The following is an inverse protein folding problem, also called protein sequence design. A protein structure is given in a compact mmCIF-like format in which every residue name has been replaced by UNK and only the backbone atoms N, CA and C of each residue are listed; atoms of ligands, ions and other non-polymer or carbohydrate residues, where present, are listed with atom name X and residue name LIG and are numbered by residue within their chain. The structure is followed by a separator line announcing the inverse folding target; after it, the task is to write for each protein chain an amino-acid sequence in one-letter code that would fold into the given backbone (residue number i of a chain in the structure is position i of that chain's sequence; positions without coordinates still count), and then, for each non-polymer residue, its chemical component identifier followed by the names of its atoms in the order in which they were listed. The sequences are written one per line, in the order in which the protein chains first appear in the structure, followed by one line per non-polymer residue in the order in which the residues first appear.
data_IF_797070136589
#
_entry.id   IF_797070136589
#
_cell.length_a   1.000
_cell.length_b   1.000
_cell.length_c   1.000
_cell.angle_alpha   90.00
_cell.angle_beta   90.00
_cell.angle_gamma   90.00
#
_symmetry.space_group_name_H-M   'P 1'
#
loop_
_entity.id
_entity.type
_entity.pdbx_description
1 polymer ?
#
# COMPACT_ATOMS: atom_id res chain seq x y z
N UNK A 1 3.82 -11.45 7.18
CA UNK A 1 4.84 -11.12 6.43
C UNK A 1 3.95 -9.32 6.12
N UNK A 2 4.43 -8.63 7.32
CA UNK A 2 3.76 -7.67 6.57
C UNK A 2 4.36 -6.39 5.54
N UNK A 3 3.96 -6.27 5.12
CA UNK A 3 4.13 -5.20 3.65
C UNK A 3 5.05 -4.01 4.10
N UNK A 4 6.25 -3.58 4.56
CA UNK A 4 6.62 -2.00 4.04
C UNK A 4 6.06 -0.93 3.15
N UNK A 5 5.84 -0.01 4.11
CA UNK A 5 5.48 0.79 3.09
C UNK A 5 5.68 2.59 3.62
N UNK A 6 5.96 3.61 2.68
CA UNK A 6 6.54 4.93 3.25
C UNK A 6 4.84 5.40 3.16
N UNK A 7 4.29 5.82 4.48
CA UNK A 7 3.09 6.71 5.42
C UNK A 7 3.60 7.98 4.86
N UNK A 8 2.94 8.77 3.85
CA UNK A 8 2.78 10.17 3.66
C UNK A 8 2.94 11.19 4.69
N UNK A 9 1.60 10.44 5.56
CA UNK A 9 1.25 11.21 6.70
C UNK A 9 1.99 10.90 8.00
N UNK A 10 2.64 9.89 8.31
CA UNK A 10 3.87 9.80 8.99
C UNK A 10 4.96 10.32 8.98
N UNK A 11 5.26 10.90 7.22
CA UNK A 11 6.65 10.63 7.18
C UNK A 11 7.59 9.68 6.88
N UNK A 12 7.37 8.89 6.86
CA UNK A 12 8.09 7.53 7.76
C UNK A 12 7.82 6.43 6.92
N UNK A 13 8.81 5.48 6.70
CA UNK A 13 8.44 3.87 6.37
C UNK A 13 7.99 3.41 7.86
N UNK A 14 6.75 2.59 7.51
CA UNK A 14 5.50 1.95 8.08
C UNK A 14 5.46 0.31 7.52
N UNK A 15 4.93 -0.46 8.18
CA UNK A 15 4.35 -1.42 8.28
C UNK A 15 2.82 -1.47 7.54
N UNK A 16 2.91 -1.65 6.51
CA UNK A 16 0.60 -2.03 5.73
C UNK A 16 0.65 -3.08 6.61
N UNK A 17 -0.39 -2.69 6.98
CA UNK A 17 -1.46 -3.84 7.77
C UNK A 17 -2.42 -3.77 6.75
N UNK A 18 -2.66 -5.21 6.12
CA UNK A 18 -3.54 -6.04 5.19
C UNK A 18 -3.37 -5.46 3.82
N UNK A 19 -2.02 -5.64 3.38
CA UNK A 19 -1.83 -5.49 1.72
C UNK A 19 -2.30 -6.42 1.09
N UNK A 20 -2.86 -5.94 0.07
CA UNK A 20 -4.37 -6.50 -1.02
C UNK A 20 -3.51 -6.27 -2.12
N UNK A 21 -3.32 -6.99 -3.15
CA UNK A 21 -3.67 -6.76 -4.21
C UNK A 21 -4.82 -6.40 -5.03
N UNK A 22 -4.50 -5.59 -5.32
CA UNK A 22 -5.77 -5.03 -6.39
C UNK A 22 -5.64 -4.70 -7.89
N UNK A 23 -6.48 -5.45 -8.97
CA UNK A 23 -6.50 -5.21 -10.24
C UNK A 23 -7.39 -4.23 -10.33
N UNK A 24 -6.94 -2.89 -10.69
CA UNK A 24 -7.65 -1.60 -11.40
C UNK A 24 -8.01 -2.24 -13.02
N UNK A 25 -9.22 -1.30 -12.94
CA UNK A 25 -10.15 -1.55 -14.10
C UNK A 25 -9.18 -1.01 -15.48
N UNK A 26 -8.41 -0.83 -15.23
CA UNK A 26 -7.19 -0.22 -16.59
C UNK A 26 -6.19 -1.32 -16.28
N UNK A 27 -6.63 -2.66 -15.78
CA UNK A 27 -5.50 -3.82 -15.46
C UNK A 27 -4.13 -3.46 -15.37
N UNK A 28 -4.00 -2.47 -14.46
CA UNK A 28 -2.48 -1.77 -13.74
C UNK A 28 -3.04 -2.74 -12.03
N UNK A 29 -1.87 -3.81 -11.74
CA UNK A 29 -1.73 -3.96 -10.46
C UNK A 29 -1.42 -2.84 -9.86
N UNK A 30 -2.09 -2.83 -8.61
CA UNK A 30 -1.98 -1.90 -7.31
C UNK A 30 -1.83 -3.21 -5.50
N UNK A 31 -0.86 -2.67 -4.66
CA UNK A 31 -1.19 -3.27 -3.78
C UNK A 31 -1.82 -2.02 -2.92
N UNK A 32 -2.98 -2.73 -2.47
CA UNK A 32 -3.84 -1.62 -1.05
C UNK A 32 -3.45 -2.27 -0.05
N UNK A 33 -2.88 -1.48 1.15
CA UNK A 33 -2.82 -1.60 2.41
C UNK A 33 -2.87 -0.48 2.73
N UNK A 34 -3.34 -0.53 4.75
CA UNK A 34 -3.75 0.40 5.61
C UNK A 34 -1.97 0.46 6.43
N UNK A 35 -1.78 2.41 6.76
CA UNK A 35 -0.68 2.04 7.93
C UNK A 35 -1.15 1.78 9.18
N UNK A 36 -0.51 1.12 9.38
CA UNK A 36 -0.49 0.47 11.21
C UNK A 36 -0.46 1.59 12.20
N UNK A 37 -0.02 2.96 11.71
CA UNK A 37 0.10 3.53 12.74
C UNK A 37 -1.24 4.81 12.76
N UNK A 38 -1.18 5.37 11.55
CA UNK A 38 -2.55 6.14 11.24
C UNK A 38 -3.75 5.84 10.61
N UNK A 39 -3.92 4.99 10.71
CA UNK A 39 -5.10 3.93 10.15
C UNK A 39 -5.09 4.54 8.28
N UNK A 40 -4.39 5.20 7.73
CA UNK A 40 -4.51 5.93 6.63
C UNK A 40 -4.23 4.93 5.51
N UNK A 41 -5.09 4.67 4.18
CA UNK A 41 -4.76 3.58 3.62
C UNK A 41 -3.54 4.00 2.31
N UNK A 42 -2.64 3.33 2.39
CA UNK A 42 -1.37 3.18 1.26
C UNK A 42 -2.00 2.53 -0.04
N UNK A 43 -1.63 2.93 -1.24
CA UNK A 43 -1.65 2.58 -2.62
C UNK A 43 -0.02 2.20 -2.76
N UNK A 44 0.54 1.01 -2.97
CA UNK A 44 1.99 0.72 -3.63
C UNK A 44 1.07 0.39 -4.97
N UNK A 45 1.69 0.77 -6.14
CA UNK A 45 1.31 0.68 -7.40
C UNK A 45 1.95 -0.27 -7.72
N UNK A 46 2.12 -1.78 -7.90
CA UNK A 46 2.86 -2.38 -8.41
C UNK A 46 3.80 -2.41 -9.74
N UNK A 47 3.21 -2.19 -10.45
CA UNK A 47 3.36 -1.89 -12.01
C UNK A 47 3.03 -2.96 -12.88
N UNK A 48 2.47 -3.05 -14.07
CA UNK A 48 2.59 -4.04 -15.36
C UNK A 48 3.75 -3.81 -16.49
N UNK A 49 4.51 -4.18 -16.41
CA UNK A 49 5.41 -4.98 -17.57
C UNK A 49 4.07 -5.16 -18.70
#
# INVERSE_FOLDING_TARGET
MDAEGYCVKCKAKRTMSNAKEVTMKNGRKALKGVCSKCGTGMYKILGMK
#
